data_IF_063746617521
#
_entry.id   IF_063746617521
#
_cell.length_a   1.000
_cell.length_b   1.000
_cell.length_c   1.000
_cell.angle_alpha   90.00
_cell.angle_beta   90.00
_cell.angle_gamma   90.00
#
_symmetry.space_group_name_H-M   'P 1'
#
loop_
_entity.id
_entity.type
_entity.pdbx_description
1 polymer ?
#
# COMPACT_ATOMS: atom_id res chain seq x y z
N UNK A 1 1.76 10.50 22.19
CA UNK A 1 1.22 9.66 21.57
C UNK A 1 0.44 10.15 20.26
N UNK A 2 0.56 11.55 20.44
CA UNK A 2 0.25 12.13 19.11
C UNK A 2 0.81 12.30 17.86
N UNK A 3 2.18 12.70 18.25
CA UNK A 3 3.59 12.55 17.69
C UNK A 3 4.05 11.33 16.80
N UNK A 4 4.14 10.29 17.47
CA UNK A 4 4.33 9.26 17.02
C UNK A 4 3.09 8.49 15.81
N UNK A 5 2.04 9.09 16.22
CA UNK A 5 0.66 8.55 15.10
C UNK A 5 1.09 9.70 13.74
N UNK A 6 1.56 10.77 13.77
CA UNK A 6 1.31 11.78 13.11
C UNK A 6 2.82 11.73 11.73
N UNK A 7 3.79 10.81 13.23
CA UNK A 7 4.93 10.15 12.08
C UNK A 7 4.62 8.90 11.31
N UNK A 8 3.77 8.07 11.74
CA UNK A 8 3.72 6.85 11.14
C UNK A 8 2.94 7.85 9.82
N UNK A 9 1.53 8.01 9.99
CA UNK A 9 0.71 8.88 9.09
C UNK A 9 1.75 9.58 8.14
N UNK A 10 2.35 10.38 8.29
CA UNK A 10 3.30 11.00 7.08
C UNK A 10 4.89 9.99 6.72
N UNK A 11 5.13 8.89 7.70
CA UNK A 11 5.75 7.86 6.62
C UNK A 11 5.58 6.98 5.87
N UNK A 12 3.99 6.54 5.95
CA UNK A 12 3.25 5.90 4.89
C UNK A 12 2.85 6.97 4.15
N UNK A 13 2.65 8.35 3.12
CA UNK A 13 2.56 8.94 2.68
C UNK A 13 3.98 8.75 1.92
N UNK A 14 4.92 9.05 2.52
CA UNK A 14 6.64 9.01 1.67
C UNK A 14 6.73 7.84 0.75
N UNK A 15 6.47 6.45 1.97
CA UNK A 15 6.34 5.37 1.33
C UNK A 15 5.67 5.22 0.42
N UNK A 16 4.44 5.17 0.31
CA UNK A 16 3.09 5.42 -1.09
C UNK A 16 3.82 5.53 -2.43
N UNK A 17 4.28 7.35 -1.94
CA UNK A 17 4.85 7.76 -3.50
C UNK A 17 6.01 7.17 -3.84
N UNK A 18 7.57 6.69 -2.74
CA UNK A 18 8.61 5.91 -2.97
C UNK A 18 8.51 4.52 -4.22
N UNK A 19 7.52 3.68 -3.20
CA UNK A 19 6.75 2.64 -3.76
C UNK A 19 6.19 2.98 -5.32
N UNK A 20 5.57 4.07 -5.48
CA UNK A 20 4.88 4.32 -6.33
C UNK A 20 6.28 4.74 -7.49
N UNK A 21 7.10 5.47 -7.30
CA UNK A 21 8.20 5.33 -8.42
C UNK A 21 9.07 4.31 -8.99
N UNK A 22 9.33 3.35 -8.22
CA UNK A 22 9.83 2.10 -7.74
C UNK A 22 8.84 1.06 -8.82
N UNK A 23 7.72 1.03 -8.70
CA UNK A 23 6.88 0.48 -9.56
C UNK A 23 6.47 0.86 -11.46
N UNK A 24 6.47 2.75 -10.88
CA UNK A 24 6.65 3.20 -12.91
C UNK A 24 8.12 2.31 -13.31
N UNK A 25 9.30 2.07 -12.83
CA UNK A 25 10.44 1.41 -13.42
C UNK A 25 10.26 0.01 -13.67
N UNK A 26 9.73 -0.31 -12.56
CA UNK A 26 9.33 -1.74 -12.47
C UNK A 26 8.47 -2.17 -14.04
N UNK A 27 7.74 -1.43 -13.87
CA UNK A 27 6.44 -1.59 -15.18
C UNK A 27 6.94 -1.29 -16.02
N UNK A 28 7.55 -0.31 -16.58
CA UNK A 28 8.21 0.01 -17.40
C UNK A 28 9.50 -0.91 -18.29
N UNK A 29 9.81 -1.47 -17.19
CA UNK A 29 10.88 -2.54 -17.71
C UNK A 29 9.97 -3.70 -18.59
N UNK A 30 9.10 -3.94 -17.39
CA UNK A 30 8.54 -5.35 -17.66
C UNK A 30 7.22 -5.26 -19.25
N UNK A 31 6.54 -4.06 -19.27
CA UNK A 31 5.55 -4.18 -19.95
C UNK A 31 6.40 -3.52 -22.08
N UNK A 32 7.34 -2.89 -21.70
CA UNK A 32 8.01 -2.44 -22.96
C UNK A 32 8.69 -3.70 -23.32
N UNK A 33 9.68 -4.89 -22.77
CA UNK A 33 10.05 -5.84 -22.92
C UNK A 33 8.98 -6.80 -23.88
N UNK A 34 7.60 -6.89 -22.53
CA UNK A 34 6.37 -7.81 -23.21
C UNK A 34 5.91 -6.99 -24.39
N UNK A 35 6.13 -6.29 -25.15
CA UNK A 35 4.88 -4.98 -26.09
C UNK A 35 3.89 -5.07 -25.56
N UNK A 36 4.04 -5.45 -24.38
CA UNK A 36 2.06 -5.48 -24.37
C UNK A 36 1.14 -4.33 -24.14
N UNK A 37 2.22 -3.13 -24.23
CA UNK A 37 1.50 -2.03 -24.06
C UNK A 37 2.52 -1.09 -24.86
N UNK A 38 1.82 -0.32 -25.76
CA UNK A 38 2.55 0.61 -26.51
C UNK A 38 3.24 2.04 -25.80
N UNK A 39 3.05 2.03 -24.93
CA UNK A 39 3.23 3.57 -24.35
C UNK A 39 3.56 3.23 -22.89
N UNK A 40 4.63 3.61 -22.42
CA UNK A 40 5.30 4.60 -20.92
C UNK A 40 4.14 4.83 -20.02
N UNK A 41 4.26 3.83 -19.16
CA UNK A 41 3.23 4.08 -17.93
C UNK A 41 3.88 5.20 -17.22
N UNK A 42 2.98 6.66 -16.76
CA UNK A 42 3.38 7.49 -16.01
C UNK A 42 3.09 7.56 -14.66
N UNK A 43 4.02 8.06 -14.40
CA UNK A 43 4.22 8.26 -12.55
C UNK A 43 2.49 8.38 -11.96
N UNK A 44 1.75 8.89 -12.81
CA UNK A 44 0.47 9.63 -12.07
C UNK A 44 -0.49 7.68 -12.18
N UNK A 45 -0.03 7.23 -13.36
CA UNK A 45 -1.06 5.95 -13.49
C UNK A 45 -0.42 4.72 -12.45
N UNK A 46 1.30 4.90 -12.68
CA UNK A 46 1.47 3.62 -11.31
C UNK A 46 0.57 4.01 -10.18
N UNK A 47 0.95 5.51 -9.57
CA UNK A 47 0.40 5.88 -8.40
C UNK A 47 -0.88 5.27 -8.10
N UNK A 48 -1.77 5.75 -9.16
CA UNK A 48 -3.17 5.14 -8.85
C UNK A 48 -3.32 3.88 -8.84
N UNK A 49 -2.91 3.02 -9.75
CA UNK A 49 -2.67 1.91 -10.14
C UNK A 49 -2.27 1.01 -8.39
N UNK A 50 -1.75 1.49 -7.89
CA UNK A 50 -0.98 1.33 -6.66
C UNK A 50 -1.86 1.70 -5.12
N UNK A 51 -2.69 2.75 -5.41
CA UNK A 51 -3.71 3.27 -4.76
C UNK A 51 -4.60 2.07 -4.50
N UNK A 52 -4.91 1.83 -5.92
CA UNK A 52 -6.29 0.43 -6.45
C UNK A 52 -5.48 -0.89 -5.07
N UNK A 53 -4.60 -1.25 -5.23
CA UNK A 53 -4.48 -2.23 -4.76
C UNK A 53 -4.29 -2.06 -3.40
N UNK A 54 -4.17 -1.27 -2.76
CA UNK A 54 -4.05 -0.48 -1.65
C UNK A 54 -5.11 -0.63 -1.03
N UNK A 55 -6.14 -0.08 -1.78
CA UNK A 55 -7.93 0.07 -1.22
C UNK A 55 -7.85 -1.83 -1.73
N UNK A 56 -7.96 -2.17 -2.25
CA UNK A 56 -8.54 -3.81 -2.71
C UNK A 56 -7.73 -4.41 -1.62
N UNK A 57 -6.78 -4.22 -1.10
CA UNK A 57 -6.50 -5.30 -0.13
C UNK A 57 -6.42 -4.51 1.58
N UNK A 58 -7.02 -3.34 1.36
CA UNK A 58 -7.19 -2.69 2.82
C UNK A 58 -8.49 -3.16 3.85
N UNK A 59 -9.09 -3.82 2.99
CA UNK A 59 -10.47 -4.37 3.60
C UNK A 59 -9.58 -6.17 4.15
N UNK A 60 -8.35 -6.43 3.25
CA UNK A 60 -8.22 -7.70 3.55
C UNK A 60 -7.31 -7.82 4.96
N UNK A 61 -8.00 -6.87 6.56
CA UNK A 61 -7.35 -6.90 7.43
C UNK A 61 -7.40 -8.26 7.94
N UNK A 62 -6.49 -9.10 7.95
CA UNK A 62 -6.42 -10.31 8.81
C UNK A 62 -5.53 -9.41 10.19
N UNK A 63 -6.02 -9.56 10.84
CA UNK A 63 -6.67 -8.51 12.08
C UNK A 63 -7.27 -7.63 12.60
N UNK A 64 -8.66 -8.45 12.93
CA UNK A 64 -9.27 -7.80 14.05
C UNK A 64 -9.62 -8.31 15.18
N UNK A 65 -9.03 -7.75 16.36
CA UNK A 65 -7.84 -7.45 17.29
C UNK A 65 -9.49 -7.80 18.59
N UNK A 66 -10.53 -7.43 18.31
CA UNK A 66 -11.63 -7.02 18.83
C UNK A 66 -11.83 -8.67 19.34
N UNK A 67 -11.97 -9.38 18.79
CA UNK A 67 -12.12 -11.38 19.21
C UNK A 67 -11.05 -11.33 20.51
N UNK A 68 -9.67 -10.77 20.50
CA UNK A 68 -8.67 -11.93 21.14
C UNK A 68 -8.95 -10.99 22.93
N UNK A 69 -9.38 -10.21 22.41
CA UNK A 69 -9.14 -9.10 23.78
C UNK A 69 -9.96 -9.65 24.74
N UNK A 70 -11.60 -10.00 24.36
CA UNK A 70 -12.90 -9.99 24.92
C UNK A 70 -12.33 -11.45 25.87
N UNK A 71 -11.61 -12.81 25.88
CA UNK A 71 -11.82 -13.97 26.36
C UNK A 71 -10.94 -13.53 27.49
N UNK A 72 -9.99 -12.71 27.50
CA UNK A 72 -8.50 -12.65 28.17
C UNK A 72 -9.30 -12.03 29.24
N UNK A 73 -9.73 -11.39 29.76
CA UNK A 73 -10.89 -10.61 31.12
C UNK A 73 -11.62 -11.75 31.81
N UNK A 74 -11.93 -13.11 31.13
CA UNK A 74 -12.57 -13.82 31.95
C UNK A 74 -11.84 -14.80 32.98
N UNK A 75 -10.36 -14.76 32.64
CA UNK A 75 -9.14 -15.65 33.47
C UNK A 75 -8.86 -15.61 34.39
N UNK A 76 -8.65 -13.80 34.67
CA UNK A 76 -8.41 -13.29 35.96
C UNK A 76 -9.27 -12.46 36.95
#
# INVERSE_FOLDING_TARGET
>A
MKLLRGLITGGGIAAYFFFSWILKLLWNGVLVQLQLVPTLITYWQAAGLWLFVIILFAWVGIGNPSGLAKNWKKFC
#
